data_IF_781761175182
#
_entry.id   IF_781761175182
#
_cell.length_a   1.000
_cell.length_b   1.000
_cell.length_c   1.000
_cell.angle_alpha   90.00
_cell.angle_beta   90.00
_cell.angle_gamma   90.00
#
_symmetry.space_group_name_H-M   'P 1'
#
loop_
_entity.id
_entity.type
_entity.pdbx_description
1 polymer ?
#
# COMPACT_ATOMS: atom_id res chain seq x y z
N UNK A 1 86.12 45.39 -35.95
CA UNK A 1 85.73 46.71 -35.37
C UNK A 1 84.51 45.99 -34.78
N UNK A 2 84.74 45.84 -33.44
CA UNK A 2 84.33 46.28 -32.06
C UNK A 2 82.43 46.69 -32.01
N UNK A 3 81.71 45.95 -31.14
CA UNK A 3 81.00 46.49 -29.71
C UNK A 3 81.46 47.44 -29.64
N UNK A 4 79.81 47.42 -28.89
CA UNK A 4 78.95 47.72 -28.19
C UNK A 4 77.54 47.89 -27.68
N UNK A 5 76.60 47.23 -27.01
CA UNK A 5 75.65 47.81 -26.82
C UNK A 5 74.69 48.46 -26.37
N UNK A 6 73.27 48.33 -26.12
CA UNK A 6 72.26 48.82 -24.74
C UNK A 6 70.97 47.88 -25.12
N UNK A 7 70.45 46.84 -23.92
CA UNK A 7 69.57 45.90 -24.20
C UNK A 7 67.81 46.90 -23.94
N UNK A 8 66.50 46.05 -24.59
CA UNK A 8 65.39 46.54 -24.29
C UNK A 8 65.09 45.69 -22.64
N UNK A 9 64.27 46.32 -22.47
CA UNK A 9 63.18 45.69 -21.26
C UNK A 9 62.30 45.56 -21.10
N UNK A 10 61.75 44.02 -20.16
CA UNK A 10 60.88 43.27 -20.12
C UNK A 10 59.51 44.00 -19.09
N UNK A 11 58.71 44.13 -20.15
CA UNK A 11 56.69 45.12 -19.44
C UNK A 11 56.66 43.33 -18.83
N UNK A 12 55.86 43.21 -17.47
CA UNK A 12 55.52 42.03 -16.95
C UNK A 12 53.74 41.74 -17.27
N UNK A 13 53.73 40.48 -17.52
CA UNK A 13 52.46 39.93 -17.63
C UNK A 13 51.56 40.71 -16.76
N UNK A 14 50.13 40.08 -17.01
CA UNK A 14 48.99 40.72 -16.18
C UNK A 14 48.65 39.69 -15.05
N UNK A 15 48.47 39.90 -13.95
CA UNK A 15 47.85 38.65 -13.15
C UNK A 15 46.27 37.89 -13.54
N UNK A 16 46.16 37.02 -13.00
CA UNK A 16 45.15 35.59 -13.29
C UNK A 16 43.97 36.42 -11.68
N UNK A 17 43.01 36.71 -12.22
CA UNK A 17 42.00 36.91 -11.19
C UNK A 17 41.59 35.30 -10.25
N UNK A 18 41.82 35.72 -9.45
CA UNK A 18 40.78 34.23 -8.67
C UNK A 18 39.93 34.33 -9.04
N UNK A 19 39.22 33.05 -9.27
CA UNK A 19 37.73 32.09 -9.39
C UNK A 19 37.04 31.99 -8.09
N UNK A 20 35.92 32.76 -7.82
CA UNK A 20 35.28 32.80 -6.93
C UNK A 20 34.41 30.99 -7.01
N UNK A 21 34.32 30.18 -6.48
CA UNK A 21 33.80 29.22 -6.17
C UNK A 21 32.73 29.68 -5.55
N UNK A 22 31.41 28.85 -6.30
CA UNK A 22 29.93 29.25 -5.41
C UNK A 22 29.84 28.70 -4.45
N UNK A 23 30.22 28.78 -2.97
CA UNK A 23 29.74 28.41 -1.96
C UNK A 23 28.82 27.74 -1.59
N UNK A 24 28.13 26.42 -1.43
CA UNK A 24 26.83 26.19 -1.07
C UNK A 24 26.45 26.87 0.17
N UNK A 25 25.32 27.09 -0.06
CA UNK A 25 24.56 27.79 1.29
C UNK A 25 23.74 26.87 2.32
N UNK A 26 24.30 25.38 2.20
CA UNK A 26 23.84 24.38 2.96
C UNK A 26 24.53 24.72 4.44
N UNK A 27 25.36 25.66 4.50
CA UNK A 27 25.23 26.06 6.31
C UNK A 27 24.40 27.02 6.88
N UNK A 28 23.97 27.22 5.91
CA UNK A 28 22.32 27.86 6.49
C UNK A 28 21.59 27.48 7.03
N UNK A 29 21.26 26.10 6.02
CA UNK A 29 20.25 25.17 6.90
C UNK A 29 20.62 24.19 7.65
N UNK A 30 20.43 23.87 9.01
CA UNK A 30 20.78 23.31 9.75
C UNK A 30 20.74 21.93 9.36
N UNK A 31 20.82 21.32 8.02
CA UNK A 31 21.22 20.07 7.02
C UNK A 31 22.23 19.46 7.21
N UNK A 32 22.84 18.61 7.93
CA UNK A 32 24.16 17.90 7.03
C UNK A 32 23.43 17.15 6.97
N UNK A 33 23.73 16.20 4.99
CA UNK A 33 23.60 15.28 4.33
C UNK A 33 24.79 14.73 5.34
N UNK A 34 24.18 13.18 5.20
CA UNK A 34 25.47 12.10 5.49
C UNK A 34 26.13 12.00 4.35
N UNK A 35 27.82 12.06 5.23
CA UNK A 35 28.83 12.04 3.58
C UNK A 35 28.49 10.88 2.91
N UNK A 36 28.66 11.42 1.44
CA UNK A 36 28.47 10.56 0.23
C UNK A 36 29.64 9.63 0.52
N UNK A 37 29.33 8.35 0.27
CA UNK A 37 30.56 7.65 0.55
C UNK A 37 31.89 8.07 -1.17
N UNK A 38 32.77 8.09 -0.79
CA UNK A 38 33.75 8.37 -2.09
C UNK A 38 33.90 7.35 -2.99
N UNK A 39 33.64 7.19 -4.18
CA UNK A 39 33.60 6.21 -5.34
C UNK A 39 34.96 5.39 -4.33
N UNK A 40 34.79 3.97 -4.60
CA UNK A 40 36.04 3.06 -3.98
C UNK A 40 37.04 2.71 -5.09
N UNK A 41 38.12 2.83 -4.94
CA UNK A 41 39.01 2.71 -5.77
C UNK A 41 39.62 1.43 -6.45
N UNK A 42 39.89 1.75 -7.59
CA UNK A 42 40.09 -0.07 -8.67
C UNK A 42 40.89 -0.81 -7.52
N UNK A 43 41.81 -0.81 -6.56
CA UNK A 43 42.73 -1.55 -5.64
C UNK A 43 41.47 -2.18 -4.85
N UNK A 44 40.88 -1.87 -4.57
CA UNK A 44 39.84 -2.34 -3.28
C UNK A 44 38.56 -3.10 -3.60
N UNK A 45 38.51 -3.01 -4.82
CA UNK A 45 37.40 -4.06 -5.78
C UNK A 45 38.22 -5.19 -5.77
N UNK A 46 39.83 -5.15 -6.06
CA UNK A 46 40.16 -6.27 -6.26
C UNK A 46 40.84 -7.16 -5.15
N UNK A 47 40.99 -6.70 -3.94
CA UNK A 47 40.96 -7.39 -2.78
C UNK A 47 39.78 -7.98 -2.15
N UNK A 48 38.29 -7.21 -2.30
CA UNK A 48 37.29 -7.81 -2.35
C UNK A 48 36.81 -8.69 -3.12
N UNK A 49 37.57 -9.26 -3.83
CA UNK A 49 37.30 -10.60 -5.10
C UNK A 49 37.85 -11.83 -4.10
N UNK A 50 38.92 -11.78 -3.57
CA UNK A 50 39.16 -13.02 -2.86
C UNK A 50 38.42 -13.66 -1.65
N UNK A 51 37.91 -12.77 -0.87
CA UNK A 51 37.25 -13.01 0.22
C UNK A 51 35.26 -13.36 0.03
N UNK A 52 34.85 -13.59 -1.11
CA UNK A 52 33.72 -13.40 -1.52
C UNK A 52 33.23 -15.13 -2.45
N UNK A 53 33.90 -15.95 -2.06
CA UNK A 53 33.19 -17.23 -1.83
C UNK A 53 32.27 -18.12 -0.89
N UNK A 54 32.47 -17.12 0.47
CA UNK A 54 31.94 -17.74 1.50
C UNK A 54 31.26 -17.03 2.90
N UNK A 55 30.11 -16.18 2.22
CA UNK A 55 29.27 -15.25 2.79
C UNK A 55 28.02 -14.25 1.74
N UNK A 56 27.05 -15.55 1.67
CA UNK A 56 26.11 -15.03 0.78
C UNK A 56 24.72 -14.16 1.52
N UNK A 57 24.95 -13.07 2.38
CA UNK A 57 23.87 -12.76 3.29
C UNK A 57 24.46 -10.75 3.12
N UNK A 58 24.94 -10.66 2.03
CA UNK A 58 24.88 -8.66 1.31
C UNK A 58 23.07 -8.69 1.52
N UNK A 59 23.10 -8.26 2.61
CA UNK A 59 21.67 -7.49 2.24
C UNK A 59 21.74 -6.41 1.03
N UNK A 60 20.83 -6.72 0.58
CA UNK A 60 20.76 -5.96 -0.80
C UNK A 60 20.09 -4.90 -1.05
N UNK A 61 20.56 -3.47 -0.61
CA UNK A 61 20.23 -2.48 -1.06
C UNK A 61 19.15 -2.34 -2.27
N UNK A 62 18.25 -2.64 -2.22
CA UNK A 62 17.48 -1.75 -3.35
C UNK A 62 16.89 -0.89 -3.30
N UNK A 63 17.30 0.00 -4.74
CA UNK A 63 17.08 1.07 -4.84
C UNK A 63 15.53 1.36 -5.02
N UNK A 64 15.08 2.53 -4.25
CA UNK A 64 13.70 2.68 -3.78
C UNK A 64 13.19 2.50 -5.26
N UNK A 65 11.93 2.19 -6.12
CA UNK A 65 11.17 2.46 -7.37
C UNK A 65 9.84 2.13 -6.63
N UNK A 66 9.54 3.32 -7.36
CA UNK A 66 8.17 3.50 -7.30
C UNK A 66 7.03 2.41 -7.56
N UNK A 67 7.29 1.98 -8.65
CA UNK A 67 6.50 0.41 -9.02
C UNK A 67 6.47 0.04 -7.93
N UNK A 68 7.00 -0.36 -7.30
CA UNK A 68 7.93 -1.48 -5.71
C UNK A 68 7.03 -1.16 -4.75
N UNK A 69 6.82 0.11 -4.48
CA UNK A 69 5.95 0.80 -3.79
C UNK A 69 4.51 0.54 -3.73
N UNK A 70 3.94 1.09 -5.30
CA UNK A 70 2.68 0.52 -5.66
C UNK A 70 2.42 -0.93 -5.18
N UNK A 71 2.88 -1.73 -6.00
CA UNK A 71 2.93 -3.17 -5.58
C UNK A 71 2.55 -3.76 -4.21
N UNK A 72 3.93 -2.93 -3.69
CA UNK A 72 3.70 -3.11 -2.08
C UNK A 72 2.55 -2.85 -0.91
N UNK A 73 1.93 -1.47 -1.40
CA UNK A 73 0.96 -0.74 -0.79
C UNK A 73 -0.56 -0.69 -1.35
N UNK A 74 -0.93 -1.53 -2.56
CA UNK A 74 -2.09 -0.43 -3.11
C UNK A 74 -2.21 -2.58 -3.35
N UNK A 75 -3.86 -2.63 -4.03
CA UNK A 75 -4.24 -4.25 -4.63
C UNK A 75 -4.94 -3.62 -5.60
N UNK A 76 -5.03 -4.93 -6.28
CA UNK A 76 -4.66 -4.82 -7.64
C UNK A 76 -6.43 -5.91 -8.26
N UNK A 77 -7.40 -5.12 -9.18
CA UNK A 77 -8.20 -5.71 -9.74
C UNK A 77 -7.88 -6.28 -11.55
N UNK A 78 -7.24 -7.00 -11.43
CA UNK A 78 -6.80 -7.61 -12.74
C UNK A 78 -7.74 -8.36 -13.27
N UNK A 79 -7.70 -8.52 -14.78
CA UNK A 79 -7.91 -8.79 -15.67
C UNK A 79 -8.05 -10.64 -15.90
N UNK A 80 -9.26 -11.76 -16.21
CA UNK A 80 -9.29 -12.76 -15.72
C UNK A 80 -9.12 -13.68 -16.77
N UNK A 81 -8.09 -12.73 -17.93
CA UNK A 81 -7.59 -13.88 -19.31
C UNK A 81 -5.79 -13.57 -19.07
N UNK A 82 -5.05 -12.88 -18.46
CA UNK A 82 -3.99 -12.73 -17.61
C UNK A 82 -3.07 -14.10 -17.07
N UNK A 83 -2.27 -14.68 -17.19
CA UNK A 83 -1.54 -15.42 -16.34
C UNK A 83 -0.90 -14.35 -14.92
N UNK A 84 -0.62 -15.02 -13.79
CA UNK A 84 -0.29 -13.85 -12.63
C UNK A 84 0.41 -15.29 -12.00
N UNK A 85 0.41 -16.17 -12.56
CA UNK A 85 1.43 -17.65 -11.38
C UNK A 85 2.95 -17.13 -10.68
N UNK A 86 3.54 -16.03 -11.50
CA UNK A 86 5.08 -15.74 -10.84
C UNK A 86 4.66 -14.62 -9.79
N UNK A 87 3.41 -14.12 -9.43
CA UNK A 87 3.10 -12.84 -8.54
C UNK A 87 2.46 -13.80 -7.39
N UNK A 88 1.72 -15.03 -7.39
CA UNK A 88 1.41 -16.25 -6.73
C UNK A 88 2.47 -16.74 -5.79
N UNK A 89 3.75 -16.84 -6.79
CA UNK A 89 4.54 -17.17 -5.86
C UNK A 89 5.24 -16.34 -5.01
N UNK A 90 5.33 -15.33 -5.75
CA UNK A 90 6.40 -13.60 -4.93
C UNK A 90 5.29 -12.86 -5.09
N UNK A 91 5.40 -12.16 -3.86
CA UNK A 91 4.69 -11.37 -3.56
C UNK A 91 5.34 -9.98 -3.83
N UNK A 92 6.43 -9.93 -4.29
CA UNK A 92 7.94 -8.72 -4.49
C UNK A 92 7.53 -8.67 -5.61
N UNK A 93 7.34 -9.72 -6.65
CA UNK A 93 7.47 -9.08 -8.00
C UNK A 93 5.69 -8.35 -8.62
N UNK A 94 6.02 -7.15 -9.52
CA UNK A 94 4.97 -6.17 -9.90
C UNK A 94 4.28 -6.79 -10.49
N UNK A 95 2.76 -7.09 -10.85
CA UNK A 95 1.56 -6.94 -11.69
C UNK A 95 1.96 -6.31 -12.52
N UNK A 96 1.65 -6.66 -14.09
CA UNK A 96 2.09 -5.72 -15.34
C UNK A 96 0.77 -4.78 -15.46
N UNK A 97 1.21 -3.48 -15.59
CA UNK A 97 0.68 -2.36 -15.50
C UNK A 97 -1.00 -2.70 -16.37
N UNK A 98 -0.73 -3.19 -17.79
CA UNK A 98 -1.50 -2.90 -18.83
C UNK A 98 -2.71 -4.11 -17.90
N UNK A 99 -2.60 -5.05 -17.39
CA UNK A 99 -3.08 -5.74 -17.04
C UNK A 99 -4.25 -5.96 -15.66
N UNK A 100 -3.32 -4.88 -14.58
CA UNK A 100 -4.45 -3.98 -14.15
C UNK A 100 -5.55 -3.13 -14.55
N UNK A 101 -6.75 -3.72 -13.67
CA UNK A 101 -8.01 -2.27 -14.68
C UNK A 101 -8.18 -1.82 -13.46
N UNK A 102 -8.69 -1.75 -12.26
CA UNK A 102 -8.75 -0.86 -11.17
C UNK A 102 -7.56 -1.03 -9.81
N UNK A 103 -7.55 -0.19 -9.01
CA UNK A 103 -6.86 -0.53 -8.22
C UNK A 103 -7.30 0.36 -6.79
N UNK A 104 -7.20 -0.84 -5.75
CA UNK A 104 -8.24 -0.58 -4.33
C UNK A 104 -7.35 0.50 -3.55
N UNK A 105 -7.49 1.36 -3.08
CA UNK A 105 -7.07 2.15 -2.12
C UNK A 105 -8.10 2.49 -0.81
N UNK A 106 -7.13 2.17 0.61
CA UNK A 106 -7.36 2.33 2.02
C UNK A 106 -7.40 3.93 1.93
N UNK A 107 -8.82 4.43 1.90
CA UNK A 107 -9.08 5.83 2.54
C UNK A 107 -8.81 6.22 3.95
N UNK A 108 -7.43 6.22 4.28
CA UNK A 108 -6.98 7.03 5.75
C UNK A 108 -7.39 8.31 6.03
N UNK A 109 -7.29 8.42 7.15
CA UNK A 109 -7.42 9.74 7.83
C UNK A 109 -6.87 10.94 6.46
N UNK A 110 -5.69 10.56 6.10
CA UNK A 110 -5.52 11.71 4.86
C UNK A 110 -6.27 11.56 3.72
N UNK A 111 -7.60 12.17 3.71
CA UNK A 111 -8.71 11.82 2.65
C UNK A 111 -7.44 12.33 1.03
N UNK A 112 -8.10 11.47 0.17
CA UNK A 112 -6.91 11.87 -0.86
C UNK A 112 -7.69 12.65 -1.46
N UNK A 113 -6.67 13.82 -1.40
CA UNK A 113 -7.08 15.38 -2.16
C UNK A 113 -7.04 15.04 -4.18
N UNK A 114 -7.56 15.14 -5.25
CA UNK A 114 -7.19 15.52 -6.07
C UNK A 114 -5.69 16.53 -6.05
N UNK A 115 -4.70 16.88 -7.07
CA UNK A 115 -4.07 17.71 -6.57
C UNK A 115 -4.26 18.99 -7.68
N UNK A 116 -4.64 19.11 -8.69
CA UNK A 116 -5.15 19.92 -9.04
C UNK A 116 -6.67 20.49 -8.68
N UNK A 117 -7.85 19.94 -8.52
CA UNK A 117 -9.01 20.97 -7.43
C UNK A 117 -9.36 20.86 -6.06
N UNK A 118 -8.06 20.09 -5.51
CA UNK A 118 -7.86 20.04 -3.90
C UNK A 118 -9.35 19.88 -3.49
N UNK A 119 -10.19 18.84 -4.26
CA UNK A 119 -11.66 18.35 -3.38
C UNK A 119 -11.38 17.00 -3.16
N UNK A 120 -12.14 16.20 -3.06
CA UNK A 120 -12.25 14.61 -2.85
C UNK A 120 -12.33 14.30 -4.56
N UNK A 121 -11.46 13.10 -5.00
CA UNK A 121 -11.36 13.03 -6.73
C UNK A 121 -13.06 12.55 -7.16
N UNK A 122 -13.52 13.02 -8.40
CA UNK A 122 -14.82 12.30 -8.82
C UNK A 122 -13.99 11.54 -9.80
N UNK A 123 -14.54 10.50 -9.69
CA UNK A 123 -13.79 9.11 -10.81
C UNK A 123 -12.91 8.66 -10.63
N UNK A 124 -12.14 8.78 -9.34
CA UNK A 124 -10.35 8.91 -9.06
C UNK A 124 -10.29 8.04 -10.02
N UNK A 125 -8.64 8.40 -10.59
CA UNK A 125 -7.92 7.92 -11.80
C UNK A 125 -6.22 8.03 -11.11
N UNK A 126 -6.28 6.58 -11.27
CA UNK A 126 -4.30 6.98 -10.77
C UNK A 126 -3.11 6.82 -11.65
N UNK A 127 -2.35 7.31 -11.67
CA UNK A 127 -1.18 7.36 -12.47
C UNK A 127 -0.09 6.06 -12.62
N UNK A 128 0.38 5.95 -13.24
CA UNK A 128 2.14 4.66 -12.78
C UNK A 128 2.43 5.22 -11.62
N UNK A 129 2.87 6.26 -11.57
CA UNK A 129 3.84 7.32 -10.19
C UNK A 129 2.37 7.12 -9.03
N UNK A 130 1.62 6.69 -9.03
CA UNK A 130 0.50 5.99 -7.46
C UNK A 130 0.00 7.87 -7.16
N UNK A 131 -0.13 8.58 -8.12
CA UNK A 131 -0.82 9.99 -7.49
C UNK A 131 -1.86 9.79 -8.34
N UNK A 132 -2.86 10.20 -7.26
CA UNK A 132 -4.45 10.07 -7.49
C UNK A 132 -5.31 11.56 -8.14
N UNK A 133 -6.16 11.54 -9.28
CA UNK A 133 -6.60 12.18 -9.88
C UNK A 133 -7.92 12.59 -10.13
N UNK A 134 -9.14 12.96 -10.20
CA UNK A 134 -10.15 13.41 -10.99
C UNK A 134 -9.72 13.09 -12.24
N UNK A 135 -10.82 11.93 -12.64
CA UNK A 135 -10.79 11.96 -14.23
C UNK A 135 -10.99 12.89 -14.72
N UNK A 136 -12.15 13.99 -15.05
CA UNK A 136 -11.93 15.22 -15.38
C UNK A 136 -10.79 16.11 -15.31
N UNK A 137 -9.94 16.39 -14.96
CA UNK A 137 -9.31 17.08 -14.20
C UNK A 137 -7.59 16.60 -14.83
N UNK A 138 -7.23 15.34 -15.09
CA UNK A 138 -6.65 14.86 -15.54
C UNK A 138 -6.40 14.75 -17.14
N UNK A 139 -7.86 14.50 -17.68
CA UNK A 139 -7.94 14.65 -19.05
C UNK A 139 -8.17 16.03 -19.30
N UNK A 140 -8.21 17.15 -18.70
CA UNK A 140 -8.17 18.32 -18.98
C UNK A 140 -6.89 18.79 -18.83
N UNK A 141 -5.83 18.26 -18.13
CA UNK A 141 -4.89 18.49 -18.08
C UNK A 141 -3.61 18.29 -18.82
N UNK A 142 -4.13 17.08 -19.40
CA UNK A 142 -3.43 16.19 -20.73
C UNK A 142 -3.65 17.06 -21.61
N UNK A 143 -4.77 17.46 -22.00
CA UNK A 143 -5.31 17.97 -23.27
C UNK A 143 -4.87 19.23 -22.87
N UNK A 144 -4.67 20.13 -22.14
CA UNK A 144 -4.22 21.49 -22.45
C UNK A 144 -2.73 21.44 -23.32
N UNK A 145 -2.85 22.92 -23.99
CA UNK A 145 -1.52 22.97 -24.53
C UNK A 145 -0.64 23.72 -23.62
N UNK A 146 0.70 23.01 -23.34
CA UNK A 146 1.47 23.90 -22.91
C UNK A 146 2.07 25.13 -24.12
N UNK A 147 1.64 26.07 -24.46
CA UNK A 147 2.21 27.25 -24.91
C UNK A 147 2.88 27.96 -24.46
N UNK A 148 4.22 27.08 -24.12
CA UNK A 148 5.09 28.07 -23.56
C UNK A 148 6.57 28.27 -23.83
N UNK A 149 6.90 27.20 -25.25
CA UNK A 149 7.80 27.40 -25.35
C UNK A 149 8.07 27.55 -27.04
N UNK A 150 8.47 28.37 -27.91
CA UNK A 150 8.49 29.13 -29.28
C UNK A 150 9.18 27.44 -30.47
N UNK A 151 8.94 26.80 -30.10
CA UNK A 151 8.96 25.60 -30.95
C UNK A 151 7.57 24.73 -31.05
N UNK A 152 6.65 25.61 -31.47
CA UNK A 152 5.25 25.08 -30.96
C UNK A 152 4.91 25.07 -32.83
N UNK A 153 5.44 24.91 -34.08
CA UNK A 153 4.81 24.91 -35.30
C UNK A 153 5.26 23.76 -36.01
N UNK A 154 6.28 22.90 -35.32
CA UNK A 154 6.73 21.67 -36.30
C UNK A 154 6.25 20.12 -35.57
N UNK A 155 5.77 20.47 -34.20
CA UNK A 155 5.64 19.02 -33.35
C UNK A 155 4.07 18.64 -32.97
N UNK A 156 2.77 19.40 -34.05
CA UNK A 156 1.40 18.95 -34.46
C UNK A 156 1.16 17.19 -34.14
N UNK A 157 2.03 16.69 -34.24
CA UNK A 157 1.99 15.38 -33.85
C UNK A 157 2.46 14.84 -32.72
N UNK A 158 1.87 13.89 -31.40
CA UNK A 158 2.16 12.88 -30.39
C UNK A 158 3.25 13.64 -29.61
N UNK A 159 2.69 14.26 -28.53
CA UNK A 159 3.14 14.11 -27.11
C UNK A 159 1.89 13.70 -26.38
N UNK A 160 1.42 12.60 -26.54
CA UNK A 160 0.51 12.05 -25.71
C UNK A 160 0.83 11.64 -24.41
N UNK A 161 1.42 12.86 -24.02
CA UNK A 161 2.43 12.85 -22.31
C UNK A 161 2.45 13.75 -21.93
N UNK A 162 2.19 13.92 -20.70
CA UNK A 162 3.05 15.28 -19.76
C UNK A 162 3.59 14.60 -18.37
N UNK A 163 4.11 15.66 -17.80
CA UNK A 163 4.17 15.37 -16.63
C UNK A 163 3.87 15.56 -15.03
N UNK A 164 4.20 14.44 -14.12
CA UNK A 164 2.94 14.91 -13.08
C UNK A 164 2.83 16.09 -11.98
N UNK A 165 2.25 16.46 -11.88
CA UNK A 165 2.13 17.79 -11.44
C UNK A 165 3.18 18.03 -9.88
N UNK A 166 2.90 16.45 -9.12
CA UNK A 166 3.60 16.38 -8.04
C UNK A 166 5.02 15.86 -8.41
N UNK A 167 5.12 14.72 -8.90
CA UNK A 167 7.12 14.21 -8.72
C UNK A 167 7.28 14.12 -10.30
N UNK A 168 6.85 14.97 -11.09
CA UNK A 168 7.41 15.32 -12.51
C UNK A 168 7.36 14.04 -13.57
N UNK A 169 6.76 12.62 -13.35
CA UNK A 169 7.04 11.22 -13.66
C UNK A 169 6.38 11.81 -14.98
N UNK A 170 6.57 10.81 -16.49
CA UNK A 170 5.44 11.25 -17.01
C UNK A 170 4.74 10.20 -16.97
N UNK A 171 3.23 10.80 -17.89
CA UNK A 171 2.34 10.62 -17.62
C UNK A 171 1.46 10.29 -18.69
N UNK A 172 0.84 9.47 -19.25
CA UNK A 172 0.20 8.81 -20.03
C UNK A 172 -1.61 8.75 -19.99
N UNK A 173 -2.13 8.79 -21.11
CA UNK A 173 -3.88 8.84 -20.97
C UNK A 173 -4.16 7.28 -21.18
N UNK A 174 -3.25 6.36 -21.88
CA UNK A 174 -3.94 4.92 -21.51
C UNK A 174 -3.38 4.23 -20.32
N UNK A 175 -2.59 5.20 -19.69
CA UNK A 175 -2.05 4.11 -18.71
C UNK A 175 -2.46 4.74 -17.12
N UNK A 176 -3.95 5.64 -17.36
CA UNK A 176 -4.70 5.76 -16.22
C UNK A 176 -5.58 4.87 -15.67
N UNK A 177 -5.72 4.25 -14.73
CA UNK A 177 -6.51 3.54 -14.12
C UNK A 177 -7.81 3.48 -13.24
N UNK A 178 -8.80 3.30 -13.39
CA UNK A 178 -9.86 3.43 -12.08
C UNK A 178 -9.27 3.07 -10.87
N UNK A 179 -10.13 3.95 -9.96
CA UNK A 179 -9.34 3.68 -8.01
C UNK A 179 -11.13 4.01 -7.58
N UNK A 180 -10.58 2.91 -6.65
CA UNK A 180 -11.60 2.53 -5.68
C UNK A 180 -11.29 3.16 -4.27
N UNK A 181 -11.77 3.84 -3.85
CA UNK A 181 -11.01 4.44 -2.44
C UNK A 181 -12.30 3.73 -1.55
N UNK A 182 -11.71 2.53 -1.13
CA UNK A 182 -12.72 1.96 0.47
C UNK A 182 -12.37 2.53 2.00
N UNK A 183 -13.65 3.20 2.51
CA UNK A 183 -13.65 3.65 3.56
C UNK A 183 -13.12 2.81 5.04
N UNK A 184 -11.66 3.53 5.77
CA UNK A 184 -11.53 1.99 6.50
C UNK A 184 -11.47 3.16 7.86
N UNK A 185 -11.30 2.20 8.82
CA UNK A 185 -11.18 2.88 10.19
C UNK A 185 -9.83 3.64 10.11
N UNK A 186 -9.80 4.60 11.11
CA UNK A 186 -9.06 5.92 11.34
C UNK A 186 -8.33 5.74 12.74
N UNK A 187 -6.83 5.11 12.72
CA UNK A 187 -5.95 4.70 13.48
C UNK A 187 -5.43 6.29 14.01
N UNK A 188 -5.81 7.72 13.06
CA UNK A 188 -5.03 8.58 13.86
C UNK A 188 -5.98 9.39 14.46
N UNK A 189 -7.05 9.15 14.64
CA UNK A 189 -7.71 9.38 15.41
C UNK A 189 -7.42 9.19 16.73
N UNK A 190 -6.81 8.07 16.92
CA UNK A 190 -6.40 7.46 18.55
C UNK A 190 -4.79 8.30 18.82
N UNK A 191 -4.17 9.29 17.90
CA UNK A 191 -3.32 9.88 18.32
C UNK A 191 -2.98 11.05 18.49
N UNK A 192 -4.30 11.32 18.41
CA UNK A 192 -4.88 12.92 18.46
C UNK A 192 -5.63 12.75 20.10
N UNK A 193 -6.83 11.78 20.05
CA UNK A 193 -7.39 11.61 21.41
C UNK A 193 -6.07 10.72 22.05
N UNK A 194 -5.45 12.02 23.09
CA UNK A 194 -4.84 11.84 24.31
C UNK A 194 -5.46 11.26 25.39
N UNK A 195 -4.68 10.37 26.15
CA UNK A 195 -5.66 9.76 26.84
C UNK A 195 -6.06 10.62 28.28
N UNK A 196 -7.42 10.69 27.75
CA UNK A 196 -8.67 11.67 29.14
C UNK A 196 -9.48 10.11 29.13
N UNK A 197 -9.93 10.68 30.26
CA UNK A 197 -10.91 9.76 31.20
C UNK A 197 -12.51 9.05 30.41
N UNK A 198 -12.62 10.66 28.92
CA UNK A 198 -13.59 10.75 28.37
C UNK A 198 -13.64 9.49 27.15
N UNK A 199 -12.36 9.38 26.81
CA UNK A 199 -12.08 8.37 25.61
C UNK A 199 -12.20 7.37 26.02
N UNK A 200 -12.05 6.74 27.20
CA UNK A 200 -12.29 5.57 27.79
C UNK A 200 -13.59 4.98 27.70
N UNK A 201 -14.57 5.67 28.00
CA UNK A 201 -16.12 5.44 27.53
C UNK A 201 -16.56 5.85 26.09
N UNK A 202 -15.95 6.14 25.13
CA UNK A 202 -16.85 6.39 23.73
C UNK A 202 -16.19 5.22 22.84
N UNK A 203 -15.65 4.45 23.35
CA UNK A 203 -15.24 3.23 22.54
C UNK A 203 -13.70 3.43 21.24
N UNK A 204 -13.93 5.15 21.50
CA UNK A 204 -12.86 5.40 20.23
C UNK A 204 -11.43 4.68 20.31
N UNK A 205 -10.72 3.86 21.47
CA UNK A 205 -9.72 3.84 21.09
C UNK A 205 -9.42 1.71 21.03
N UNK A 206 -11.03 1.45 20.44
CA UNK A 206 -11.26 -0.03 20.28
C UNK A 206 -10.88 -0.10 18.69
N UNK A 207 -9.96 -1.47 18.40
CA UNK A 207 -10.24 -1.61 17.06
C UNK A 207 -10.35 -3.22 17.08
N UNK A 208 -11.42 -3.45 15.94
CA UNK A 208 -11.79 -4.70 15.52
C UNK A 208 -10.79 -5.92 14.72
N UNK A 209 -10.41 -6.89 14.89
CA UNK A 209 -9.24 -7.52 13.79
C UNK A 209 -10.33 -8.95 14.10
N UNK A 210 -9.98 -9.51 12.51
CA UNK A 210 -10.42 -10.55 11.94
C UNK A 210 -9.21 -11.83 12.02
N UNK A 211 -9.77 -12.88 12.57
CA UNK A 211 -8.87 -14.10 12.66
C UNK A 211 -8.37 -14.42 10.98
N UNK A 212 -7.41 -14.19 10.51
CA UNK A 212 -6.83 -14.63 8.85
C UNK A 212 -6.10 -15.73 8.96
N UNK A 213 -6.62 -16.67 7.90
CA UNK A 213 -5.94 -18.26 7.65
C UNK A 213 -4.67 -17.66 6.48
N UNK A 214 -3.80 -18.74 6.39
CA UNK A 214 -3.01 -18.42 4.94
C UNK A 214 -2.08 -19.68 4.82
N UNK A 215 -2.43 -20.15 3.55
CA UNK A 215 -1.25 -21.35 3.74
C UNK A 215 -0.08 -20.83 3.05
N UNK A 216 0.69 -22.38 3.88
CA UNK A 216 2.60 -22.06 3.85
C UNK A 216 2.70 -22.00 1.69
N UNK A 217 3.91 -20.24 1.75
CA UNK A 217 4.29 -20.32 0.53
C UNK A 217 2.77 -19.49 -0.19
N UNK A 218 1.59 -19.21 0.08
CA UNK A 218 0.81 -18.82 -0.81
C UNK A 218 0.51 -17.15 -0.01
N UNK A 219 0.08 -16.52 -1.39
CA UNK A 219 0.38 -15.27 -1.23
C UNK A 219 -1.23 -14.45 -0.56
N UNK A 220 -1.98 -15.29 -1.01
CA UNK A 220 -3.22 -15.14 -0.66
C UNK A 220 -3.55 -15.18 0.76
N UNK A 221 -4.33 -14.45 1.65
CA UNK A 221 -4.65 -14.66 3.01
C UNK A 221 -6.07 -13.92 2.80
N UNK A 222 -6.91 -14.48 3.44
CA UNK A 222 -8.60 -14.51 3.68
C UNK A 222 -8.58 -14.84 5.36
N UNK A 223 -9.72 -13.88 5.74
CA UNK A 223 -10.53 -14.33 7.01
C UNK A 223 -10.72 -16.02 6.78
N UNK A 224 -10.58 -15.87 8.22
CA UNK A 224 -10.70 -17.73 8.63
C UNK A 224 -12.24 -18.66 8.39
N UNK A 225 -12.95 -17.41 8.70
CA UNK A 225 -14.40 -18.05 8.76
C UNK A 225 -14.82 -17.93 7.01
N UNK A 226 -14.25 -17.07 6.01
CA UNK A 226 -14.49 -17.23 4.51
C UNK A 226 -14.65 -19.10 4.59
N UNK A 227 -15.69 -20.17 4.57
CA UNK A 227 -15.67 -20.96 4.51
C UNK A 227 -15.96 -21.20 2.57
N UNK A 228 -16.27 -20.19 2.15
CA UNK A 228 -16.57 -20.31 1.01
C UNK A 228 -15.25 -20.53 -0.11
N UNK A 229 -14.38 -19.57 0.35
CA UNK A 229 -13.38 -19.53 -0.37
C UNK A 229 -12.09 -21.17 0.21
N UNK A 230 -12.22 -21.41 0.93
CA UNK A 230 -11.64 -22.39 1.62
C UNK A 230 -11.98 -24.02 1.09
N UNK A 231 -13.45 -23.77 0.48
CA UNK A 231 -14.27 -25.02 0.13
C UNK A 231 -13.86 -25.68 -0.90
N UNK A 232 -13.13 -26.86 -1.03
CA UNK A 232 -12.66 -27.69 -1.75
C UNK A 232 -13.84 -27.58 -3.22
N UNK A 233 -15.17 -27.46 -2.90
CA UNK A 233 -16.22 -27.38 -3.99
C UNK A 233 -16.14 -26.43 -4.22
N UNK A 234 -15.78 -25.36 -3.90
CA UNK A 234 -15.82 -23.82 -4.40
C UNK A 234 -14.17 -23.41 -5.46
N UNK A 235 -13.21 -24.46 -4.84
CA UNK A 235 -11.83 -24.44 -5.14
C UNK A 235 -12.12 -24.75 -6.92
N UNK A 236 -12.40 -26.23 -6.74
CA UNK A 236 -12.71 -26.85 -7.97
C UNK A 236 -13.44 -25.90 -9.36
N UNK A 237 -13.83 -24.86 -8.72
CA UNK A 237 -14.58 -23.96 -9.74
C UNK A 237 -13.49 -23.13 -9.95
N UNK A 238 -12.55 -22.23 -9.10
CA UNK A 238 -11.74 -21.58 -9.74
C UNK A 238 -10.53 -22.01 -10.81
N UNK A 239 -10.26 -21.40 -11.94
CA UNK A 239 -9.22 -21.23 -12.87
C UNK A 239 -7.70 -21.64 -11.63
N UNK A 240 -8.09 -20.11 -10.95
CA UNK A 240 -6.57 -19.59 -10.06
C UNK A 240 -7.19 -19.65 -9.16
N UNK A 241 -7.22 -20.84 -7.92
CA UNK A 241 -7.54 -20.74 -6.65
C UNK A 241 -6.54 -20.03 -5.35
N UNK A 242 -5.74 -19.50 -6.15
CA UNK A 242 -4.62 -18.49 -5.74
C UNK A 242 -4.97 -17.65 -5.79
N UNK A 243 -6.73 -17.05 -6.62
CA UNK A 243 -6.62 -15.45 -6.60
C UNK A 243 -8.17 -15.41 -6.79
N UNK A 244 -9.14 -14.71 -5.54
CA UNK A 244 -10.19 -14.93 -5.42
C UNK A 244 -10.63 -13.92 -6.78
N UNK A 245 -12.14 -13.97 -6.96
CA UNK A 245 -13.09 -13.14 -7.63
C UNK A 245 -13.41 -12.16 -7.03
N UNK A 246 -14.34 -10.34 -7.60
CA UNK A 246 -14.57 -9.50 -6.79
C UNK A 246 -15.79 -9.87 -5.86
N UNK A 247 -16.84 -10.70 -6.13
CA UNK A 247 -18.12 -11.45 -5.83
C UNK A 247 -17.46 -12.26 -4.33
N UNK A 248 -16.19 -12.65 -4.06
CA UNK A 248 -16.11 -13.97 -3.30
C UNK A 248 -16.33 -12.86 -1.80
N UNK A 249 -16.76 -12.99 -0.93
CA UNK A 249 -16.63 -11.94 0.49
C UNK A 249 -15.55 -11.68 0.90
N UNK A 250 -15.46 -10.70 1.28
CA UNK A 250 -13.84 -10.01 2.08
C UNK A 250 -12.92 -10.01 0.87
N UNK A 251 -12.75 -10.71 -0.38
CA UNK A 251 -11.62 -10.56 -0.87
C UNK A 251 -11.17 -9.33 -1.21
N UNK A 252 -12.08 -8.30 -1.39
CA UNK A 252 -11.69 -6.49 -1.91
C UNK A 252 -10.90 -5.79 -0.85
N UNK A 253 -11.01 -6.65 0.65
CA UNK A 253 -10.89 -6.42 1.73
C UNK A 253 -9.09 -6.61 2.04
N UNK A 254 -9.15 -7.98 2.11
CA UNK A 254 -7.68 -8.62 2.10
C UNK A 254 -7.34 -9.25 1.06
N UNK A 255 -7.32 -9.19 0.17
CA UNK A 255 -6.67 -10.06 -0.92
C UNK A 255 -6.03 -9.03 -1.90
N UNK A 256 -4.58 -8.98 -1.99
CA UNK A 256 -4.11 -8.52 -2.35
C UNK A 256 -4.09 -8.17 -4.61
N UNK A 257 -4.29 -9.49 -4.83
CA UNK A 257 -5.04 -9.34 -5.91
C UNK A 257 -5.99 -10.17 -6.31
N UNK A 258 -7.11 -9.58 -6.82
CA UNK A 258 -8.66 -9.42 -7.17
C UNK A 258 -9.09 -10.19 -8.60
N UNK A 259 -9.30 -11.00 -9.44
CA UNK A 259 -9.95 -11.19 -10.37
C UNK A 259 -11.33 -10.56 -10.75
N UNK A 260 -11.14 -9.67 -11.54
CA UNK A 260 -12.09 -8.48 -12.02
C UNK A 260 -13.25 -9.07 -12.55
N UNK A 261 -14.36 -8.99 -12.44
CA UNK A 261 -15.87 -9.91 -13.22
C UNK A 261 -16.11 -8.77 -13.96
N UNK A 262 -16.67 -8.79 -15.41
CA UNK A 262 -16.93 -8.30 -16.27
C UNK A 262 -18.54 -7.14 -15.66
N UNK A 263 -19.15 -7.81 -14.81
CA UNK A 263 -20.36 -7.51 -14.55
C UNK A 263 -19.49 -5.83 -13.29
N UNK A 264 -18.99 -6.43 -12.27
CA UNK A 264 -18.37 -5.63 -11.41
C UNK A 264 -17.49 -4.20 -12.20
N UNK A 265 -16.61 -4.13 -13.07
CA UNK A 265 -16.63 -3.48 -14.26
C UNK A 265 -17.19 -2.79 -14.67
N UNK A 266 -18.43 -2.89 -15.27
CA UNK A 266 -19.72 -2.38 -15.63
C UNK A 266 -20.40 -1.22 -14.69
N UNK A 267 -20.86 -2.24 -13.50
CA UNK A 267 -21.08 -1.56 -12.50
C UNK A 267 -20.36 -0.64 -12.00
N UNK A 268 -19.04 -0.60 -11.44
CA UNK A 268 -17.92 0.82 -11.17
C UNK A 268 -17.95 1.79 -12.42
N UNK A 269 -18.18 1.23 -13.80
CA UNK A 269 -18.14 2.31 -14.85
C UNK A 269 -19.25 3.42 -14.82
N UNK A 270 -20.20 2.57 -14.13
CA UNK A 270 -21.59 3.59 -14.02
C UNK A 270 -21.32 3.97 -12.82
N UNK A 271 -20.85 3.47 -11.78
CA UNK A 271 -21.06 4.67 -10.71
C UNK A 271 -20.10 5.65 -10.85
N UNK A 272 -18.99 5.70 -11.94
CA UNK A 272 -17.89 6.81 -11.86
C UNK A 272 -19.08 7.76 -13.21
N UNK A 273 -19.61 7.46 -13.90
CA UNK A 273 -20.88 8.26 -15.04
C UNK A 273 -21.83 8.83 -13.91
N UNK A 274 -22.00 8.50 -12.49
CA UNK A 274 -23.11 9.02 -11.63
C UNK A 274 -22.44 10.18 -11.48
N UNK A 275 -21.32 10.00 -10.49
CA UNK A 275 -20.33 10.40 -9.87
C UNK A 275 -20.04 12.34 -10.52
N UNK A 276 -19.52 11.98 -12.19
CA UNK A 276 -19.24 13.03 -13.27
C UNK A 276 -20.70 13.75 -13.38
N UNK A 277 -21.97 13.05 -13.52
CA UNK A 277 -22.58 13.91 -13.90
C UNK A 277 -23.20 14.71 -12.70
N UNK A 278 -22.97 14.42 -11.71
CA UNK A 278 -23.59 14.91 -10.05
C UNK A 278 -22.85 15.98 -9.57
N UNK A 279 -21.05 15.49 -10.59
CA UNK A 279 -20.32 17.21 -10.23
C UNK A 279 -20.70 17.86 -11.29
N UNK A 280 -21.06 17.33 -12.48
CA UNK A 280 -21.75 18.21 -13.34
C UNK A 280 -22.19 19.43 -13.03
N UNK A 281 -23.55 18.47 -12.12
CA UNK A 281 -24.52 19.63 -11.97
C UNK A 281 -24.52 20.75 -10.64
N UNK A 282 -23.54 20.57 -9.70
CA UNK A 282 -22.47 21.49 -8.88
C UNK A 282 -21.94 22.20 -9.55
N UNK A 283 -21.24 22.00 -10.79
CA UNK A 283 -20.41 22.82 -11.31
C UNK A 283 -21.27 23.69 -12.82
N UNK A 284 -22.54 23.44 -12.94
CA UNK A 284 -23.16 24.01 -13.72
C UNK A 284 -24.13 25.55 -12.65
N UNK A 285 -24.21 24.95 -11.52
CA UNK A 285 -24.95 26.25 -10.16
C UNK A 285 -23.55 26.88 -10.32
N UNK A 286 -22.05 26.68 -9.93
CA UNK A 286 -21.13 27.71 -10.13
C UNK A 286 -21.00 28.16 -11.01
N UNK A 287 -21.41 28.12 -12.13
CA UNK A 287 -21.01 28.90 -13.83
C UNK A 287 -19.65 28.58 -14.11
N UNK A 288 -18.70 27.66 -13.94
CA UNK A 288 -17.87 27.53 -14.78
C UNK A 288 -18.14 26.29 -15.80
N UNK A 289 -18.57 27.14 -16.96
CA UNK A 289 -18.78 26.46 -18.18
C UNK A 289 -17.44 25.53 -18.85
N UNK A 290 -16.18 25.92 -18.47
CA UNK A 290 -14.63 24.95 -19.34
C UNK A 290 -14.80 23.54 -18.55
N UNK A 291 -15.23 23.74 -17.06
CA UNK A 291 -15.63 22.56 -16.14
C UNK A 291 -16.44 21.63 -16.82
N UNK A 292 -17.69 22.27 -16.92
CA UNK A 292 -18.98 21.61 -17.53
C UNK A 292 -18.54 20.73 -18.81
N UNK A 293 -17.83 21.47 -19.67
CA UNK A 293 -17.76 20.82 -20.83
C UNK A 293 -16.68 19.62 -21.20
N UNK A 294 -15.32 19.87 -19.95
CA UNK A 294 -14.55 18.91 -20.25
C UNK A 294 -14.85 17.91 -19.20
N UNK A 295 -16.43 17.95 -18.43
CA UNK A 295 -16.92 16.78 -17.84
C UNK A 295 -18.14 16.12 -18.27
N UNK A 296 -19.08 16.54 -20.09
CA UNK A 296 -19.59 16.14 -20.88
C UNK A 296 -18.38 15.69 -21.39
N UNK A 297 -17.23 15.97 -22.02
CA UNK A 297 -16.39 15.07 -22.96
C UNK A 297 -16.09 13.57 -22.23
N UNK A 298 -15.62 13.80 -20.99
CA UNK A 298 -15.54 12.20 -19.71
C UNK A 298 -16.52 11.61 -19.88
N UNK A 299 -17.68 11.94 -19.82
CA UNK A 299 -19.24 11.09 -19.67
C UNK A 299 -19.07 10.39 -20.99
N UNK A 300 -19.36 11.13 -22.15
CA UNK A 300 -19.23 10.48 -23.37
C UNK A 300 -18.35 10.00 -23.94
N UNK A 301 -17.07 9.94 -23.51
CA UNK A 301 -15.76 9.26 -23.87
C UNK A 301 -15.96 7.55 -22.53
N UNK A 302 -16.46 7.92 -21.81
CA UNK A 302 -16.78 7.00 -20.83
C UNK A 302 -18.01 6.03 -21.05
N UNK A 303 -19.06 6.08 -21.08
CA UNK A 303 -20.20 5.85 -21.74
C UNK A 303 -20.19 4.89 -23.49
N UNK A 304 -19.01 5.34 -23.90
CA UNK A 304 -18.80 4.55 -25.43
C UNK A 304 -18.21 3.96 -25.10
N UNK A 305 -16.78 3.76 -24.11
CA UNK A 305 -16.40 3.20 -24.00
C UNK A 305 -16.75 1.66 -23.09
N UNK A 306 -18.34 2.00 -22.30
CA UNK A 306 -18.68 0.96 -21.66
C UNK A 306 -20.17 -0.06 -22.62
N UNK A 307 -20.51 0.55 -23.60
CA UNK A 307 -20.78 0.43 -24.71
C UNK A 307 -20.26 -0.35 -25.57
N UNK A 308 -19.20 -0.34 -26.08
CA UNK A 308 -17.76 -1.10 -26.72
C UNK A 308 -17.51 -2.37 -25.74
N UNK A 309 -17.55 -2.32 -24.30
CA UNK A 309 -17.08 -3.61 -23.56
C UNK A 309 -18.73 -4.70 -23.73
N UNK A 310 -19.97 -4.30 -23.62
CA UNK A 310 -21.27 -4.34 -23.86
C UNK A 310 -21.37 -5.73 -24.94
N UNK A 311 -20.84 -5.04 -26.28
CA UNK A 311 -20.77 -5.20 -27.60
C UNK A 311 -19.79 -7.04 -28.20
N UNK A 312 -19.03 -6.79 -27.48
CA UNK A 312 -17.93 -7.69 -27.94
C UNK A 312 -18.24 -9.25 -27.30
N UNK A 313 -17.64 -9.89 -28.13
CA UNK A 313 -18.58 -11.81 -27.95
C UNK A 313 -17.10 -11.97 -27.52
N UNK A 314 -17.20 -11.85 -26.10
CA UNK A 314 -16.45 -13.00 -24.93
C UNK A 314 -16.38 -14.06 -24.57
N UNK A 315 -16.13 -14.92 -25.96
CA UNK A 315 -15.65 -16.13 -25.93
C UNK A 315 -14.18 -16.71 -24.68
N UNK A 316 -13.96 -16.44 -23.82
CA UNK A 316 -13.10 -16.44 -23.06
C UNK A 316 -13.71 -17.78 -22.16
N UNK A 317 -12.66 -19.21 -22.26
CA UNK A 317 -12.64 -20.15 -21.50
C UNK A 317 -13.33 -20.24 -20.07
N UNK A 318 -12.84 -19.08 -19.44
CA UNK A 318 -12.93 -19.07 -18.23
C UNK A 318 -14.68 -18.03 -18.18
N UNK A 319 -15.16 -17.98 -18.81
CA UNK A 319 -16.37 -16.99 -18.55
C UNK A 319 -17.35 -18.36 -17.94
N UNK A 320 -17.57 -19.68 -18.03
CA UNK A 320 -18.28 -20.27 -17.99
C UNK A 320 -18.02 -21.00 -16.96
N UNK A 321 -16.64 -20.99 -16.23
CA UNK A 321 -16.52 -21.19 -14.71
C UNK A 321 -16.99 -20.34 -13.84
N UNK A 322 -16.33 -19.07 -14.29
CA UNK A 322 -17.05 -17.60 -13.82
C UNK A 322 -18.39 -17.62 -13.43
N UNK A 323 -19.44 -18.10 -14.19
CA UNK A 323 -20.83 -17.65 -13.89
C UNK A 323 -21.45 -19.22 -12.91
N UNK A 324 -20.72 -19.83 -12.92
CA UNK A 324 -20.51 -21.10 -12.27
C UNK A 324 -20.43 -20.96 -10.33
N UNK A 325 -19.41 -20.47 -10.84
CA UNK A 325 -18.43 -19.84 -8.91
C UNK A 325 -19.96 -18.88 -9.02
N UNK A 326 -20.30 -18.10 -9.16
CA UNK A 326 -20.82 -16.70 -9.28
C UNK A 326 -22.16 -17.72 -8.57
N UNK A 327 -23.10 -18.07 -8.99
CA UNK A 327 -23.98 -19.35 -9.17
C UNK A 327 -23.65 -19.65 -8.22
N UNK A 328 -22.51 -20.34 -7.49
CA UNK A 328 -22.01 -21.31 -5.98
C UNK A 328 -22.15 -19.94 -5.12
N UNK A 329 -21.41 -18.73 -5.28
CA UNK A 329 -21.72 -17.80 -4.22
C UNK A 329 -23.15 -17.28 -3.58
N UNK A 330 -23.35 -17.22 -4.57
CA UNK A 330 -25.12 -17.09 -4.58
C UNK A 330 -25.80 -17.67 -3.79
N UNK A 331 -26.20 -19.56 -4.29
CA UNK A 331 -26.40 -20.23 -3.62
C UNK A 331 -26.26 -20.88 -2.42
N UNK A 332 -24.79 -20.62 -1.99
CA UNK A 332 -24.34 -21.26 -0.97
C UNK A 332 -24.86 -20.07 -0.19
N UNK A 333 -25.56 -19.29 -0.27
CA UNK A 333 -25.49 -17.84 0.62
C UNK A 333 -24.08 -17.33 1.34
N UNK A 334 -24.02 -16.19 1.84
CA UNK A 334 -22.69 -15.75 2.82
C UNK A 334 -22.65 -16.73 3.83
N UNK A 335 -21.93 -17.70 3.66
CA UNK A 335 -21.88 -18.44 4.70
C UNK A 335 -20.48 -17.60 5.48
N UNK A 336 -20.55 -16.59 6.27
CA UNK A 336 -19.54 -16.09 7.09
C UNK A 336 -19.94 -16.50 8.29
N UNK A 337 -19.83 -17.83 9.32
CA UNK A 337 -20.06 -18.41 10.34
C UNK A 337 -19.45 -17.09 11.32
N UNK A 338 -19.95 -16.91 12.32
CA UNK A 338 -19.28 -15.79 13.08
C UNK A 338 -18.39 -16.96 14.03
N UNK A 339 -18.69 -17.99 14.14
CA UNK A 339 -17.13 -18.81 14.86
C UNK A 339 -17.14 -20.50 14.19
N UNK A 340 -15.57 -20.46 14.20
CA UNK A 340 -15.04 -21.37 13.76
C UNK A 340 -15.19 -22.83 14.33
N UNK A 341 -16.20 -23.69 14.06
CA UNK A 341 -16.11 -25.29 14.49
C UNK A 341 -14.88 -25.95 13.97
N UNK A 342 -14.70 -27.27 15.27
CA UNK A 342 -14.17 -28.17 15.25
C UNK A 342 -14.03 -28.81 13.63
N UNK A 343 -15.16 -28.91 13.06
CA UNK A 343 -15.37 -29.62 11.86
C UNK A 343 -14.64 -28.48 10.61
N UNK A 344 -13.70 -27.28 10.70
CA UNK A 344 -13.54 -26.76 9.45
C UNK A 344 -12.38 -26.73 10.10
N UNK A 345 -11.44 -27.47 10.42
CA UNK A 345 -9.88 -27.65 10.37
C UNK A 345 -9.79 -28.70 9.68
N UNK A 346 -9.30 -28.05 8.24
CA UNK A 346 -9.08 -28.96 6.48
C UNK A 346 -7.43 -28.94 7.15
N UNK A 347 -7.19 -30.12 6.84
CA UNK A 347 -5.81 -30.83 7.24
C UNK A 347 -5.03 -30.54 6.34
N UNK A 348 -4.12 -29.58 6.92
CA UNK A 348 -3.42 -28.14 6.56
C UNK A 348 -2.35 -27.17 7.34
N UNK A 349 -1.18 -27.15 7.34
CA UNK A 349 -0.10 -26.56 8.33
C UNK A 349 -0.70 -25.14 7.45
N UNK A 350 -1.93 -24.32 7.99
CA UNK A 350 -2.34 -22.88 7.67
C UNK A 350 -1.71 -22.20 8.67
N UNK A 351 -1.13 -20.98 8.44
CA UNK A 351 -1.02 -19.61 9.14
C UNK A 351 -2.03 -18.88 9.62
N UNK A 352 -2.39 -18.88 10.81
CA UNK A 352 -3.28 -17.90 11.39
C UNK A 352 -2.63 -16.78 12.25
N UNK A 353 -3.20 -15.72 11.61
CA UNK A 353 -3.17 -14.14 13.31
C UNK A 353 -4.45 -13.34 12.66
N UNK A 354 -4.02 -12.35 13.56
CA UNK A 354 -5.45 -11.25 13.32
C UNK A 354 -4.78 -10.25 12.66
N UNK A 355 -5.93 -9.61 12.05
CA UNK A 355 -5.22 -8.18 11.19
C UNK A 355 -6.89 -7.60 11.01
N UNK A 356 -6.51 -6.05 11.20
CA UNK A 356 -7.79 -5.40 11.21
C UNK A 356 -9.22 -5.77 9.94
N UNK A 357 -9.98 -5.63 10.65
CA UNK A 357 -11.46 -6.13 9.99
C UNK A 357 -11.72 -5.41 8.43
N UNK A 358 -11.36 -3.85 8.53
CA UNK A 358 -11.40 -2.89 7.16
C UNK A 358 -10.12 -3.60 6.15
N UNK A 359 -9.51 -5.06 6.78
CA UNK A 359 -8.66 -5.03 5.52
C UNK A 359 -7.21 -4.55 5.86
N UNK A 360 -6.80 -3.43 6.72
CA UNK A 360 -5.46 -2.45 6.92
C UNK A 360 -4.70 -3.29 7.52
N UNK A 361 -3.73 -3.13 6.68
CA UNK A 361 -2.25 -3.54 6.98
C UNK A 361 -1.71 -3.41 8.80
N UNK A 362 -2.88 -3.56 9.64
CA UNK A 362 -2.58 -3.87 11.01
C UNK A 362 -2.95 -4.73 11.81
N UNK A 363 -1.67 -5.17 12.26
CA UNK A 363 -1.50 -6.72 13.15
C UNK A 363 -1.31 -6.19 14.49
N UNK A 364 -1.72 -7.56 15.20
CA UNK A 364 -1.01 -7.37 16.81
C UNK A 364 0.60 -7.03 16.92
N UNK A 365 0.62 -6.76 17.63
CA UNK A 365 2.37 -6.91 17.94
C UNK A 365 2.99 -8.17 18.01
N UNK A 366 3.98 -8.92 17.61
CA UNK A 366 4.81 -9.99 17.49
C UNK A 366 4.54 -10.48 19.09
N UNK A 367 4.63 -10.13 20.26
CA UNK A 367 4.85 -10.34 21.73
C UNK A 367 2.97 -10.73 22.19
N UNK A 368 2.64 -9.78 21.31
CA UNK A 368 1.17 -9.35 22.01
C UNK A 368 0.35 -10.89 21.37
N UNK A 369 0.55 -10.79 19.70
CA UNK A 369 0.24 -12.05 19.14
C UNK A 369 1.18 -13.35 19.77
N UNK A 370 2.49 -13.41 20.09
CA UNK A 370 2.40 -14.70 21.00
C UNK A 370 1.70 -15.37 22.26
N UNK A 371 1.20 -14.23 22.78
CA UNK A 371 0.71 -14.32 23.99
C UNK A 371 -0.60 -14.96 23.78
N UNK A 372 -1.69 -14.15 22.61
CA UNK A 372 -2.64 -14.91 22.14
C UNK A 372 -2.68 -16.03 21.72
N UNK A 373 -1.54 -16.23 20.96
CA UNK A 373 -1.40 -17.48 20.62
C UNK A 373 -1.36 -18.75 21.36
N UNK A 374 -0.44 -18.47 22.10
CA UNK A 374 0.01 -19.41 23.21
C UNK A 374 -1.82 -19.73 24.16
N UNK A 375 -2.29 -18.41 24.96
CA UNK A 375 -3.60 -18.92 24.79
C UNK A 375 -4.63 -19.43 24.61
N UNK A 376 -4.84 -19.79 23.26
CA UNK A 376 -6.19 -20.16 22.17
C UNK A 376 -5.31 -22.11 21.56
N UNK A 377 -3.79 -21.48 21.38
CA UNK A 377 -2.96 -22.68 20.68
C UNK A 377 -3.56 -23.66 21.90
N UNK A 378 -4.57 -24.63 21.93
CA UNK A 378 -4.87 -25.72 23.20
C UNK A 378 -3.62 -26.27 23.01
N UNK A 379 -2.62 -26.62 24.08
CA UNK A 379 -1.20 -27.36 24.23
C UNK A 379 -1.42 -28.65 23.50
N UNK A 380 -0.57 -28.62 22.21
CA UNK A 380 -0.14 -29.48 21.40
C UNK A 380 1.07 -30.10 22.12
N UNK A 381 0.64 -31.16 22.86
CA UNK A 381 1.32 -32.76 22.83
C UNK A 381 1.18 -33.64 24.14
N UNK A 382 0.72 -32.51 25.37
CA UNK A 382 0.31 -33.45 26.12
C UNK A 382 -0.07 -32.30 27.86
N UNK A 383 -1.18 -31.74 27.55
CA UNK A 383 -1.70 -30.73 28.44
C UNK A 383 -3.27 -30.83 28.55
N UNK A 384 -4.04 -30.98 29.36
CA UNK A 384 -5.48 -30.68 29.51
C UNK A 384 -5.83 -29.60 28.40
N UNK A 385 -7.22 -29.81 28.02
CA UNK A 385 -7.78 -28.92 27.08
C UNK A 385 -7.96 -27.87 28.27
N UNK A 386 -7.65 -26.24 28.02
CA UNK A 386 -7.84 -25.57 27.79
C UNK A 386 -9.40 -24.84 27.63
N UNK A 387 -10.04 -24.27 28.24
CA UNK A 387 -11.49 -23.93 27.71
C UNK A 387 -11.98 -22.88 26.24
N UNK A 388 -10.79 -22.66 25.88
CA UNK A 388 -11.23 -21.46 25.03
C UNK A 388 -10.33 -22.01 23.44
N UNK A 389 -10.21 -23.61 23.23
CA UNK A 389 -9.89 -24.49 21.98
C UNK A 389 -9.68 -24.16 20.96
N UNK A 390 -10.53 -23.17 20.71
CA UNK A 390 -10.33 -22.70 18.95
C UNK A 390 -10.37 -20.88 19.48
N UNK A 391 -9.41 -20.50 17.94
CA UNK A 391 -9.58 -19.14 17.72
C UNK A 391 -10.39 -18.07 17.74
N UNK A 392 -11.01 -17.03 18.56
CA UNK A 392 -12.39 -16.04 18.37
C UNK A 392 -11.66 -15.89 16.35
N UNK A 393 -12.75 -16.14 16.18
CA UNK A 393 -12.91 -15.64 14.38
C UNK A 393 -13.03 -13.50 14.47
N UNK A 394 -13.65 -12.78 15.03
CA UNK A 394 -13.18 -11.55 15.49
C UNK A 394 -12.79 -11.18 17.19
N UNK A 395 -11.87 -9.95 17.23
CA UNK A 395 -11.61 -9.71 18.30
C UNK A 395 -11.19 -8.47 18.37
N UNK A 396 -11.79 -7.81 19.16
CA UNK A 396 -12.39 -6.19 19.63
C UNK A 396 -11.16 -6.03 20.65
N UNK A 397 -10.22 -5.10 20.35
CA UNK A 397 -9.08 -4.93 21.58
C UNK A 397 -8.85 -3.71 21.89
N UNK A 398 -8.72 -3.08 22.94
CA UNK A 398 -8.20 -1.65 23.20
C UNK A 398 -6.73 -1.27 23.08
N UNK A 399 -6.63 -0.29 22.14
CA UNK A 399 -5.33 -0.06 21.52
C UNK A 399 -4.68 0.78 22.86
N UNK A 400 -3.54 0.61 22.85
CA UNK A 400 -2.36 1.55 23.47
C UNK A 400 -1.11 1.78 23.36
N UNK A 401 -0.95 1.53 22.03
CA UNK A 401 0.02 1.80 21.58
C UNK A 401 0.61 0.97 19.82
N UNK A 402 0.58 2.29 19.21
CA UNK A 402 0.65 1.54 17.81
C UNK A 402 2.56 1.94 17.83
N UNK A 403 3.21 0.81 16.26
CA UNK A 403 4.42 0.98 15.67
C UNK A 403 4.06 1.26 14.18
N UNK A 404 4.54 2.07 13.80
CA UNK A 404 4.49 2.16 12.21
C UNK A 404 5.96 1.58 11.67
N UNK A 405 5.90 0.60 10.75
CA UNK A 405 6.75 -0.28 10.30
C UNK A 405 7.06 0.02 8.91
N UNK A 406 7.91 -0.99 8.10
CA UNK A 406 7.62 -1.38 6.73
C UNK A 406 8.11 -2.73 6.24
N UNK A 407 7.72 -3.57 5.40
CA UNK A 407 8.40 -4.96 5.73
C UNK A 407 9.41 -4.91 5.12
N UNK A 408 10.77 -5.38 5.93
CA UNK A 408 11.52 -5.80 5.51
C UNK A 408 11.74 -7.51 5.23
N UNK A 409 12.98 -7.69 4.90
CA UNK A 409 13.87 -9.40 4.86
C UNK A 409 13.85 -9.88 6.31
N UNK A 410 14.20 -8.85 7.54
CA UNK A 410 14.21 -8.91 8.59
C UNK A 410 13.16 -9.60 9.40
N UNK A 411 12.04 -8.61 9.12
CA UNK A 411 10.87 -8.52 9.56
C UNK A 411 9.92 -9.46 8.84
N UNK A 412 10.11 -9.54 7.69
CA UNK A 412 9.59 -10.75 6.89
C UNK A 412 10.36 -12.32 7.46
N UNK A 413 11.49 -12.74 8.30
CA UNK A 413 11.66 -13.69 8.29
C UNK A 413 11.62 -14.05 9.89
N UNK A 414 11.48 -13.39 10.66
CA UNK A 414 10.76 -13.31 12.13
C UNK A 414 9.40 -13.40 11.79
N UNK A 415 8.75 -12.78 11.25
CA UNK A 415 6.79 -12.95 11.28
C UNK A 415 6.68 -13.35 9.75
N UNK A 416 6.66 -14.87 9.93
CA UNK A 416 6.45 -15.95 8.21
C UNK A 416 5.17 -15.83 8.15
N UNK A 417 4.24 -15.88 9.14
CA UNK A 417 2.56 -15.80 8.94
C UNK A 417 2.55 -14.50 7.65
N UNK A 418 2.96 -12.99 7.78
CA UNK A 418 3.32 -12.15 7.15
C UNK A 418 4.56 -11.88 5.96
N UNK A 419 4.33 -13.35 5.51
CA UNK A 419 5.26 -13.76 3.91
C UNK A 419 4.71 -13.34 2.73
N UNK A 420 3.40 -13.23 2.73
CA UNK A 420 2.64 -12.88 1.65
C UNK A 420 2.53 -11.29 1.47
N UNK A 421 3.30 -10.92 2.88
CA UNK A 421 3.17 -9.21 2.61
C UNK A 421 4.58 -8.52 1.14
N UNK A 422 4.52 -8.21 0.56
CA UNK A 422 5.78 -7.57 -0.38
C UNK A 422 6.42 -6.87 0.60
N UNK A 423 7.87 -7.04 0.17
CA UNK A 423 8.94 -5.43 0.57
C UNK A 423 8.64 -3.96 0.35
N UNK A 424 8.49 -3.80 1.32
CA UNK A 424 8.17 -2.08 1.66
C UNK A 424 6.97 -1.79 1.18
N UNK A 425 6.39 -2.63 2.32
CA UNK A 425 4.33 -2.50 2.23
C UNK A 425 4.98 -2.38 3.53
N UNK A 426 4.15 -0.77 3.95
CA UNK A 426 3.46 -0.28 5.37
C UNK A 426 2.58 -0.62 5.77
N UNK A 427 3.03 -1.17 7.04
CA UNK A 427 2.79 -1.91 8.44
C UNK A 427 2.61 -1.13 9.84
N UNK A 428 1.00 -1.29 10.76
CA UNK A 428 1.47 -1.18 12.33
C UNK A 428 1.39 -2.14 12.70
N UNK A 429 2.15 -2.26 13.61
CA UNK A 429 2.04 -3.09 14.79
C UNK A 429 1.29 -2.13 15.84
N UNK A 430 -0.07 -3.15 16.28
CA UNK A 430 -0.88 -2.51 17.49
C UNK A 430 -0.41 -3.13 18.67
N UNK A 431 -0.28 -2.52 19.96
CA UNK A 431 -0.12 -3.21 21.09
C UNK A 431 -1.59 -3.09 21.96
N UNK A 432 -1.56 -3.94 22.26
CA UNK A 432 -3.12 -4.16 22.92
C UNK A 432 -3.59 -4.93 24.49
N UNK A 433 -4.18 -3.92 25.08
CA UNK A 433 -4.37 -4.68 26.67
C UNK A 433 -5.19 -6.17 26.49
N UNK A 434 -3.95 -6.86 26.82
CA UNK A 434 -4.44 -8.19 26.58
C UNK A 434 -4.84 -9.22 28.30
N UNK A 435 -5.22 -8.60 29.05
CA UNK A 435 -5.65 -8.35 30.49
C UNK A 435 -7.03 -9.37 30.07
N UNK A 436 -8.13 -8.59 29.47
CA UNK A 436 -9.50 -9.01 29.27
C UNK A 436 -9.95 -10.21 27.70
N UNK A 437 -8.30 -10.98 27.45
CA UNK A 437 -8.54 -11.42 26.07
C UNK A 437 -7.70 -12.96 26.45
N UNK A 438 -6.70 -12.44 27.61
CA UNK A 438 -6.28 -14.08 27.59
C UNK A 438 -6.43 -15.05 28.84
N UNK A 439 -6.75 -15.98 29.39
CA UNK A 439 -6.49 -16.35 30.89
C UNK A 439 -5.38 -16.18 31.57
N UNK A 440 -6.01 -15.73 32.96
CA UNK A 440 -4.70 -15.07 33.71
C UNK A 440 -3.76 -15.83 34.28
N UNK A 441 -3.65 -17.52 34.24
CA UNK A 441 -2.55 -17.84 34.06
C UNK A 441 -1.72 -17.77 32.58
N UNK A 442 -2.15 -17.49 31.49
CA UNK A 442 -1.05 -17.13 31.02
C UNK A 442 -0.36 -15.91 30.54
N UNK A 443 -1.01 -14.65 31.14
CA UNK A 443 -1.10 -13.41 31.24
C UNK A 443 -0.03 -13.07 32.10
N UNK A 444 -0.29 -14.20 33.19
CA UNK A 444 0.89 -13.91 34.46
C UNK A 444 2.30 -14.39 33.82
N UNK A 445 2.63 -15.75 33.29
CA UNK A 445 3.32 -15.76 32.44
C UNK A 445 4.62 -14.79 31.59
N UNK A 446 4.37 -13.95 31.24
CA UNK A 446 4.25 -12.85 30.65
C UNK A 446 4.41 -11.41 31.40
N UNK A 447 3.45 -11.29 32.15
CA UNK A 447 3.28 -9.99 32.50
C UNK A 447 4.33 -8.96 32.84
N UNK A 448 5.51 -9.89 33.83
CA UNK A 448 6.78 -8.73 34.16
C UNK A 448 7.19 -8.26 32.50
N UNK A 449 7.36 -8.90 31.55
CA UNK A 449 7.89 -8.30 29.87
C UNK A 449 6.63 -7.31 29.15
N UNK A 450 5.57 -7.65 29.83
CA UNK A 450 4.57 -6.64 29.23
C UNK A 450 4.78 -5.75 30.09
N UNK A 451 4.71 -5.31 31.32
CA UNK A 451 5.10 -4.41 32.39
C UNK A 451 6.30 -3.56 31.89
N UNK A 452 7.72 -4.35 31.81
CA UNK A 452 8.86 -3.85 31.36
C UNK A 452 8.37 -3.31 29.98
N UNK A 453 7.75 -3.56 29.11
CA UNK A 453 7.87 -2.68 27.90
C UNK A 453 7.05 -1.49 27.85
N UNK A 454 5.48 -1.59 28.58
CA UNK A 454 4.71 -0.22 29.19
C UNK A 454 5.87 0.82 29.89
N UNK A 455 6.59 0.17 30.89
CA UNK A 455 7.61 1.34 31.38
C UNK A 455 8.47 2.03 30.36
N UNK A 456 8.88 1.24 30.04
CA UNK A 456 9.85 1.50 28.79
C UNK A 456 9.61 2.71 28.02
N UNK A 457 8.29 2.27 27.46
CA UNK A 457 7.50 3.35 26.39
C UNK A 457 7.25 4.64 27.49
N UNK A 458 6.18 4.69 28.40
CA UNK A 458 6.45 5.78 29.43
C UNK A 458 7.53 6.75 29.30
N UNK A 459 8.47 5.65 30.13
CA UNK A 459 9.88 6.56 29.85
C UNK A 459 10.12 7.56 28.70
N UNK A 460 10.36 6.40 27.44
CA UNK A 460 10.60 7.41 26.10
C UNK A 460 9.60 8.44 25.98
N UNK A 461 8.11 8.13 25.92
CA UNK A 461 6.93 9.04 25.75
C UNK A 461 7.43 10.37 26.59
N UNK A 462 8.19 10.32 27.82
CA UNK A 462 8.21 11.68 28.82
C UNK A 462 9.13 12.54 28.53
N UNK A 463 10.77 11.33 27.68
CA UNK A 463 11.51 12.03 27.53
C UNK A 463 11.08 12.38 26.05
N UNK A 464 10.45 12.47 24.98
CA UNK A 464 10.49 12.94 23.88
C UNK A 464 9.17 14.53 24.39
N UNK A 465 8.42 14.45 25.21
CA UNK A 465 8.03 15.50 26.14
C UNK A 465 8.66 16.27 26.75
N UNK A 466 9.68 15.92 27.31
CA UNK A 466 10.80 17.06 28.12
C UNK A 466 11.62 17.86 26.82
N UNK A 467 11.82 16.75 26.06
CA UNK A 467 12.60 16.96 24.68
C UNK A 467 12.15 18.35 23.99
N UNK A 468 10.65 17.93 23.70
CA UNK A 468 9.85 19.30 22.83
C UNK A 468 9.52 20.46 23.73
N UNK A 469 8.89 20.53 25.16
CA UNK A 469 9.49 21.54 25.86
C UNK A 469 10.48 22.39 26.26
N UNK A 470 11.46 21.68 25.92
CA UNK A 470 12.46 22.01 25.90
C UNK A 470 12.73 22.98 24.84
N UNK A 471 12.20 22.31 23.72
CA UNK A 471 12.64 22.93 22.46
C UNK A 471 12.00 24.21 22.25
N UNK A 472 10.15 24.07 22.93
CA UNK A 472 9.23 25.55 22.93
C UNK A 472 10.00 26.54 23.31
N UNK A 473 10.65 26.23 24.53
CA UNK A 473 11.06 27.45 25.50
C UNK A 473 12.61 28.17 24.88
N UNK A 474 13.32 27.30 24.02
CA UNK A 474 14.47 27.83 23.32
C UNK A 474 14.32 28.82 21.88
#
# INVERSE_FOLDING_TARGET
>A
MESPDTQPGNRPKPRQGAKRTPQSLNHLLNFSLPPRQPPISNQELQARRRRKQRTTTSSSYAPYRKERFLNANYRFLVDPTGDYNVQFCDPDVAVPWDRIRQVLLADTAKSHQCPICLSPPVAARVTKCGHVYCLPCITRYLNSITASTTEAIQQETKRAWKKCPICWDPIYPHDLKSVRLWTVWNLASLATAGETAANKASGLNTVTLRLVQREPRAVVAMPANNRLYFSSAFQALLTYPQVPWDFVPDALAFAKLILASPTYLAQETQADLVQMRESLIENRSLGDGAACQSLEQCIDQLSATAAADQSGPRKIPTLGRETQAREFVSNSGAMVAPTLTESDRVTGDFFHYYQSDDGQHIYLHPLDWRVVRQAYAGASDSGPPTSHGVFPAELTVHVEATEDTTMTEDLRNRCKYLDHLPLGCDLTFIQVDLQPLVPSDCYEQYRATLEQRRQKRQEKTRREQNEKQAAERR
#
